data_IF_937963616885
#
_entry.id   IF_937963616885
#
_cell.length_a   1.000
_cell.length_b   1.000
_cell.length_c   1.000
_cell.angle_alpha   90.00
_cell.angle_beta   90.00
_cell.angle_gamma   90.00
#
_symmetry.space_group_name_H-M   'P 1'
#
loop_
_entity.id
_entity.type
_entity.pdbx_description
1 polymer ?
#
# COMPACT_ATOMS: atom_id res chain seq x y z
N UNK A 1 -25.88 10.54 1.60
CA UNK A 1 -24.98 9.59 2.26
C UNK A 1 -24.74 10.58 3.57
N UNK A 2 -24.86 10.41 4.58
CA UNK A 2 -24.24 10.78 5.43
C UNK A 2 -22.38 10.91 5.85
N UNK A 3 -22.42 12.47 6.09
CA UNK A 3 -20.94 12.65 5.95
C UNK A 3 -20.43 11.36 7.08
N UNK A 4 -19.12 10.81 6.79
CA UNK A 4 -18.13 9.50 7.57
C UNK A 4 -18.09 10.31 8.93
N UNK A 5 -18.01 9.26 10.09
CA UNK A 5 -17.56 9.95 11.22
C UNK A 5 -15.69 10.10 11.27
N UNK A 6 -15.49 11.12 11.18
CA UNK A 6 -13.77 11.07 11.32
C UNK A 6 -13.23 10.41 12.55
N UNK A 7 -12.38 9.77 12.22
CA UNK A 7 -11.69 8.47 12.73
C UNK A 7 -10.10 9.28 12.74
N UNK A 8 -9.38 9.80 11.52
CA UNK A 8 -8.24 10.03 11.50
C UNK A 8 -7.95 11.39 10.72
N UNK A 9 -7.79 12.69 11.81
CA UNK A 9 -7.72 14.14 11.05
C UNK A 9 -6.47 13.90 9.57
N UNK A 10 -6.75 15.00 8.98
CA UNK A 10 -5.70 15.28 7.74
C UNK A 10 -4.31 15.25 8.45
N UNK A 11 -4.43 16.38 9.47
CA UNK A 11 -3.48 17.00 9.87
C UNK A 11 -2.46 15.38 10.62
N UNK A 12 -3.04 14.64 11.89
CA UNK A 12 -2.93 13.37 11.80
C UNK A 12 -1.87 12.73 10.93
N UNK A 13 -2.84 12.38 9.43
CA UNK A 13 -2.10 11.67 8.39
C UNK A 13 -1.00 12.19 8.04
N UNK A 14 -0.90 13.67 7.65
CA UNK A 14 -0.05 14.59 7.35
C UNK A 14 1.51 14.12 8.53
N UNK A 15 1.63 14.40 9.47
CA UNK A 15 2.39 14.35 10.10
C UNK A 15 2.59 12.49 10.75
N UNK A 16 2.44 11.76 10.35
CA UNK A 16 2.57 10.67 10.10
C UNK A 16 3.34 10.44 9.44
N UNK A 17 2.93 10.62 7.65
CA UNK A 17 3.40 10.23 6.91
C UNK A 17 4.72 10.84 6.58
N UNK A 18 4.64 12.04 6.96
CA UNK A 18 5.93 12.81 7.21
C UNK A 18 6.67 12.13 8.10
N UNK A 19 6.83 11.17 9.26
CA UNK A 19 7.77 10.55 10.26
C UNK A 19 8.22 9.11 9.40
N UNK A 20 7.31 8.50 8.44
CA UNK A 20 7.27 7.67 7.60
C UNK A 20 8.26 7.94 6.90
N UNK A 21 8.17 8.84 5.77
CA UNK A 21 9.32 9.34 5.37
C UNK A 21 10.54 9.41 5.15
N UNK A 22 10.46 9.98 6.51
CA UNK A 22 12.35 10.40 7.49
C UNK A 22 12.53 8.83 7.91
N UNK A 23 11.76 7.96 8.55
CA UNK A 23 12.13 6.32 8.59
C UNK A 23 12.78 5.89 7.30
N UNK A 24 12.15 5.69 6.16
CA UNK A 24 12.17 5.53 4.71
C UNK A 24 13.41 5.72 4.22
N UNK A 25 13.63 7.03 4.62
CA UNK A 25 14.99 8.20 4.06
C UNK A 25 16.42 7.59 5.39
N UNK A 26 16.15 7.19 6.24
CA UNK A 26 17.07 6.68 7.05
C UNK A 26 17.41 5.58 7.01
N UNK A 27 16.51 4.40 6.58
CA UNK A 27 16.58 3.15 6.14
C UNK A 27 17.31 3.00 5.13
N UNK A 28 17.96 4.33 4.01
CA UNK A 28 18.31 4.46 2.87
C UNK A 28 19.42 5.20 2.92
N UNK A 29 20.30 5.52 4.10
CA UNK A 29 21.19 6.77 4.04
C UNK A 29 22.46 5.87 3.57
N UNK A 30 22.55 4.41 3.71
CA UNK A 30 23.95 3.52 2.78
C UNK A 30 23.45 2.81 1.69
N UNK A 31 22.53 3.39 0.93
CA UNK A 31 21.98 3.01 -0.54
C UNK A 31 22.94 3.38 -1.69
N UNK A 32 24.50 3.66 -1.61
CA UNK A 32 25.01 4.03 -2.54
C UNK A 32 24.48 5.64 -3.69
N UNK A 33 23.23 6.18 -3.51
CA UNK A 33 22.96 7.03 -4.05
C UNK A 33 21.71 6.23 -5.25
N UNK A 34 21.20 4.82 -4.87
CA UNK A 34 20.60 3.82 -5.84
C UNK A 34 19.22 3.98 -5.65
N UNK A 35 18.31 4.81 -6.61
CA UNK A 35 17.04 5.19 -6.55
C UNK A 35 15.67 3.76 -5.68
N UNK A 36 14.85 4.34 -4.99
CA UNK A 36 14.34 3.41 -4.64
C UNK A 36 12.91 3.45 -5.67
N UNK A 37 12.17 1.99 -5.50
CA UNK A 37 11.39 2.22 -6.38
C UNK A 37 10.21 1.90 -5.25
N UNK A 38 9.44 3.07 -5.18
CA UNK A 38 8.01 3.36 -4.82
C UNK A 38 6.90 2.82 -5.84
N UNK A 39 6.31 2.11 -5.09
CA UNK A 39 4.80 1.08 -5.72
C UNK A 39 4.14 1.42 -5.54
N UNK A 40 3.14 2.08 -6.27
CA UNK A 40 1.37 2.06 -5.22
C UNK A 40 0.54 0.35 -5.69
N UNK A 41 0.02 0.13 -4.99
CA UNK A 41 -1.05 -0.57 -5.34
C UNK A 41 -2.24 -0.01 -5.26
N UNK A 42 -2.73 0.27 -6.70
CA UNK A 42 -4.04 1.13 -7.15
C UNK A 42 -5.58 -0.36 -6.52
N UNK A 43 -6.34 0.84 -6.47
CA UNK A 43 -6.79 1.72 -6.44
C UNK A 43 -6.03 2.76 -5.06
N UNK A 44 -5.88 1.89 -3.63
CA UNK A 44 -6.30 2.64 -2.35
C UNK A 44 -4.95 3.84 -2.41
N UNK A 45 -3.60 2.59 -2.74
CA UNK A 45 -2.53 3.05 -2.39
C UNK A 45 -2.10 4.53 -2.72
N UNK A 46 -2.58 4.79 -3.82
CA UNK A 46 -2.41 6.10 -4.23
C UNK A 46 -2.16 7.19 -3.41
N UNK A 47 -2.75 7.56 -2.72
CA UNK A 47 -3.13 9.11 -1.76
C UNK A 47 -1.83 8.95 -0.73
N UNK A 48 -1.77 7.70 -0.43
CA UNK A 48 -0.31 7.36 0.92
C UNK A 48 0.69 7.48 0.19
N UNK A 49 1.07 7.18 -1.48
CA UNK A 49 2.27 7.23 -1.91
C UNK A 49 2.64 8.80 -2.22
N UNK A 50 2.02 9.58 -2.75
CA UNK A 50 2.02 10.52 -3.50
C UNK A 50 2.42 11.39 -1.99
N UNK A 51 1.64 11.42 -0.85
CA UNK A 51 2.57 12.26 0.40
C UNK A 51 3.47 11.53 0.47
N UNK A 52 4.10 10.28 0.97
CA UNK A 52 4.76 9.53 1.10
C UNK A 52 6.45 9.80 0.52
N UNK A 53 6.11 9.85 -0.34
CA UNK A 53 7.27 9.77 -1.84
C UNK A 53 7.76 11.65 -1.34
N UNK A 54 7.31 12.80 -1.34
CA UNK A 54 7.58 13.98 -0.99
C UNK A 54 8.29 14.01 0.43
N UNK A 55 8.12 13.25 0.98
CA UNK A 55 8.99 13.00 2.30
C UNK A 55 10.13 12.41 2.32
N UNK A 56 10.65 11.37 1.55
CA UNK A 56 11.72 10.70 1.27
C UNK A 56 12.43 12.00 0.83
N UNK A 57 13.95 11.83 1.09
CA UNK A 57 15.13 12.68 0.64
C UNK A 57 15.79 11.64 -0.24
N UNK A 58 15.84 10.15 0.07
CA UNK A 58 16.53 9.66 -1.40
C UNK A 58 15.94 9.58 -2.50
N UNK A 59 16.73 9.53 -3.73
CA UNK A 59 16.01 9.29 -5.29
C UNK A 59 14.99 8.02 -5.11
N UNK A 60 13.71 8.53 -6.03
CA UNK A 60 12.77 7.52 -5.77
C UNK A 60 12.47 7.21 -7.39
N UNK A 61 11.78 5.92 -7.96
CA UNK A 61 10.77 6.49 -8.82
C UNK A 61 10.09 5.51 -8.54
N UNK A 62 8.55 6.32 -8.62
CA UNK A 62 7.43 6.01 -8.47
C UNK A 62 6.44 5.14 -9.52
N UNK A 63 6.03 4.05 -9.54
CA UNK A 63 5.12 2.69 -10.32
C UNK A 63 4.07 3.04 -9.39
N UNK A 64 3.02 2.32 -10.45
CA UNK A 64 1.91 2.20 -10.13
C UNK A 64 1.27 0.97 -10.87
N UNK A 65 1.00 0.11 -9.63
CA UNK A 65 0.28 -1.53 -9.64
C UNK A 65 -0.93 -2.02 -9.68
N UNK A 66 -1.88 -2.11 -10.56
CA UNK A 66 -3.32 -2.23 -10.72
C UNK A 66 -3.44 -4.21 -10.58
N UNK A 67 -4.20 -4.20 -9.50
CA UNK A 67 -4.40 -5.86 -9.31
C UNK A 67 -5.93 -6.25 -10.23
N UNK A 68 -6.17 -7.12 -11.09
CA UNK A 68 -7.06 -7.39 -11.24
C UNK A 68 -7.41 -8.56 -10.97
N UNK A 69 -8.61 -9.15 -10.62
CA UNK A 69 -9.21 -10.93 -10.80
C UNK A 69 -9.64 -11.13 -11.64
N UNK A 70 -9.06 -11.92 -12.46
CA UNK A 70 -10.44 -12.84 -12.85
C UNK A 70 -10.20 -14.31 -12.47
N UNK A 71 -11.75 -14.45 -12.90
CA UNK A 71 -12.05 -15.96 -12.61
C UNK A 71 -12.46 -16.29 -14.31
N UNK A 72 -11.83 -17.52 -14.43
CA UNK A 72 -11.41 -18.17 -15.39
C UNK A 72 -11.86 -19.69 -15.54
N UNK A 73 -12.57 -20.14 -16.94
CA UNK A 73 -13.15 -21.83 -16.01
C UNK A 73 -11.79 -22.24 -17.54
N UNK A 74 -10.92 -23.17 -16.48
CA UNK A 74 -9.79 -23.91 -17.55
C UNK A 74 -10.25 -25.01 -17.08
N UNK A 75 -10.42 -25.95 -18.01
CA UNK A 75 -10.32 -27.90 -17.51
C UNK A 75 -11.96 -28.38 -16.71
N UNK A 76 -12.90 -27.05 -16.62
CA UNK A 76 -14.05 -27.68 -15.49
C UNK A 76 -13.97 -26.83 -14.51
N UNK A 77 -12.65 -26.50 -14.43
CA UNK A 77 -12.01 -26.10 -12.64
C UNK A 77 -11.88 -24.84 -12.75
N UNK A 78 -12.81 -23.79 -11.42
CA UNK A 78 -12.79 -22.16 -11.32
C UNK A 78 -11.22 -21.89 -11.04
N UNK A 79 -10.76 -21.16 -12.11
CA UNK A 79 -9.45 -20.99 -11.53
C UNK A 79 -9.14 -18.86 -11.22
N UNK A 80 -8.97 -18.57 -10.18
CA UNK A 80 -8.90 -17.31 -9.74
C UNK A 80 -7.37 -16.71 -10.52
N UNK A 81 -7.12 -15.98 -11.48
CA UNK A 81 -5.74 -15.39 -11.96
C UNK A 81 -6.16 -14.18 -11.11
N UNK A 82 -5.13 -13.53 -10.88
CA UNK A 82 -4.60 -12.64 -10.56
C UNK A 82 -3.96 -12.02 -11.53
N UNK A 83 -4.17 -10.99 -12.35
CA UNK A 83 -3.39 -9.87 -13.28
C UNK A 83 -3.14 -8.59 -12.60
N UNK A 84 -1.80 -8.46 -13.13
CA UNK A 84 -1.12 -7.00 -12.67
C UNK A 84 -0.37 -6.40 -13.88
N UNK A 85 -0.15 -5.07 -14.06
CA UNK A 85 0.44 -4.35 -15.01
C UNK A 85 1.69 -4.71 -14.56
N UNK A 86 2.38 -5.58 -15.44
CA UNK A 86 4.10 -4.97 -16.02
C UNK A 86 4.37 -4.21 -15.67
N UNK A 87 5.14 -4.42 -14.52
CA UNK A 87 6.47 -3.51 -13.89
C UNK A 87 7.48 -3.83 -14.63
N UNK A 88 8.55 -2.52 -14.85
CA UNK A 88 10.28 -3.19 -15.25
C UNK A 88 10.72 -2.63 -13.99
N UNK A 89 12.30 -3.16 -14.59
CA UNK A 89 13.06 -2.92 -13.60
C UNK A 89 12.90 -3.55 -12.42
N UNK A 90 12.16 -4.86 -12.19
CA UNK A 90 12.32 -5.53 -11.21
C UNK A 90 13.56 -5.90 -10.53
N UNK A 91 14.45 -7.24 -11.47
CA UNK A 91 15.55 -7.39 -11.04
C UNK A 91 16.72 -6.33 -10.59
N UNK A 92 17.08 -6.78 -9.60
CA UNK A 92 18.50 -5.89 -8.80
C UNK A 92 18.02 -5.03 -8.18
N UNK A 93 16.82 -4.40 -7.99
CA UNK A 93 16.58 -3.09 -7.48
C UNK A 93 15.99 -3.20 -6.10
N UNK A 94 15.43 -2.14 -5.13
CA UNK A 94 15.08 -1.99 -4.26
C UNK A 94 13.77 -1.84 -4.22
N UNK A 95 12.54 -2.16 -3.63
CA UNK A 95 10.99 -1.39 -3.66
C UNK A 95 10.53 -1.26 -2.45
N UNK A 96 10.08 -0.41 -2.46
CA UNK A 96 8.73 0.01 -0.98
C UNK A 96 6.96 -0.05 -2.42
N UNK A 97 6.71 -1.49 -1.56
CA UNK A 97 5.48 -1.53 -1.86
C UNK A 97 4.07 -0.60 -0.63
N UNK A 98 3.31 0.28 -1.42
CA UNK A 98 2.52 1.22 -0.79
C UNK A 98 1.41 0.82 -1.24
N UNK A 99 0.46 0.84 -0.21
CA UNK A 99 -0.89 0.33 -0.05
C UNK A 99 -1.58 1.28 1.09
N UNK A 100 -2.98 1.11 0.80
CA UNK A 100 -4.08 2.14 2.17
C UNK A 100 -3.75 1.06 3.64
N UNK A 101 -4.67 0.10 3.40
CA UNK A 101 -4.77 -0.99 4.80
C UNK A 101 -4.27 -2.08 4.32
N UNK A 102 -3.19 -2.78 5.07
CA UNK A 102 -2.83 -4.11 5.87
C UNK A 102 -4.11 -4.59 6.28
N UNK A 103 -5.15 -5.49 5.65
CA UNK A 103 -6.19 -6.05 5.96
C UNK A 103 -5.55 -7.97 6.70
N UNK A 104 -6.24 -8.94 5.99
CA UNK A 104 -5.73 -10.36 5.70
C UNK A 104 -4.51 -10.57 5.24
N UNK A 105 -3.99 -9.37 4.46
CA UNK A 105 -2.38 -9.29 4.13
C UNK A 105 -2.22 -10.26 2.71
N UNK A 106 -3.31 -11.01 2.24
CA UNK A 106 -2.92 -12.07 1.28
C UNK A 106 -2.83 -11.49 -0.29
N UNK A 107 -2.68 -10.08 -0.26
CA UNK A 107 -2.94 -9.10 -1.37
C UNK A 107 -0.85 -9.08 -1.75
N UNK A 108 -0.80 -8.11 -0.08
CA UNK A 108 0.41 -7.81 -0.34
C UNK A 108 1.59 -9.09 -0.38
N UNK A 109 1.53 -9.62 1.05
CA UNK A 109 2.31 -10.84 0.74
C UNK A 109 2.35 -11.44 -0.72
N UNK A 110 1.61 -11.59 -1.64
CA UNK A 110 1.30 -12.37 -3.02
C UNK A 110 2.20 -11.59 -3.76
N UNK A 111 2.67 -10.24 -3.45
CA UNK A 111 3.20 -9.22 -4.46
C UNK A 111 4.47 -8.77 -3.79
N UNK A 112 5.00 -9.50 -2.49
CA UNK A 112 6.20 -9.33 -2.30
C UNK A 112 6.81 -10.87 -2.46
N UNK A 113 5.71 -11.77 -2.50
CA UNK A 113 6.66 -12.93 -3.32
C UNK A 113 6.81 -12.87 -4.60
N UNK A 114 5.98 -12.67 -5.54
CA UNK A 114 6.16 -12.00 -6.86
C UNK A 114 7.51 -10.84 -7.21
N UNK A 115 7.57 -10.30 -6.65
CA UNK A 115 9.29 -9.43 -6.72
C UNK A 115 9.94 -9.85 -6.29
N UNK A 116 9.83 -10.69 -5.09
CA UNK A 116 11.19 -11.39 -5.17
C UNK A 116 11.71 -12.85 -6.07
N UNK A 117 11.02 -13.07 -6.37
CA UNK A 117 10.34 -14.48 -7.99
C UNK A 117 11.11 -13.59 -9.07
N UNK A 118 10.68 -12.29 -9.35
CA UNK A 118 11.57 -11.25 -10.43
C UNK A 118 12.83 -10.97 -10.05
N UNK A 119 13.17 -11.35 -8.85
CA UNK A 119 14.92 -10.97 -8.92
C UNK A 119 15.04 -9.72 -8.35
N UNK A 120 14.19 -9.13 -7.48
CA UNK A 120 14.45 -8.16 -6.95
C UNK A 120 14.98 -8.08 -5.47
N UNK A 121 15.85 -7.23 -5.31
CA UNK A 121 17.00 -7.36 -3.95
C UNK A 121 16.44 -6.86 -2.93
N UNK A 122 15.46 -6.19 -2.83
CA UNK A 122 14.68 -5.89 -1.40
C UNK A 122 13.42 -5.71 -1.69
N UNK A 123 12.50 -5.68 -1.03
CA UNK A 123 10.77 -5.52 -0.77
C UNK A 123 10.54 -4.96 0.63
N UNK A 124 10.26 -3.84 0.83
CA UNK A 124 9.79 -3.43 1.83
C UNK A 124 8.27 -3.06 1.86
N UNK A 125 7.26 -3.16 2.59
CA UNK A 125 5.79 -2.35 2.29
C UNK A 125 5.56 -1.04 3.43
N UNK A 126 4.51 -0.54 3.22
CA UNK A 126 4.41 1.32 3.36
C UNK A 126 2.86 0.93 3.72
N UNK A 127 2.45 0.98 4.57
CA UNK A 127 0.57 1.45 4.89
C UNK A 127 0.32 2.36 5.59
N UNK A 128 -0.55 2.87 5.45
CA UNK A 128 -1.57 4.01 6.44
C UNK A 128 -1.86 3.09 7.24
N UNK A 129 -2.75 2.14 7.19
CA UNK A 129 -3.40 1.75 8.25
C UNK A 129 -3.08 -0.66 8.16
N UNK A 130 -2.76 -1.05 9.48
CA UNK A 130 -2.12 -1.74 9.63
C UNK A 130 -3.62 -2.48 10.24
N UNK A 131 -4.06 -3.63 10.25
CA UNK A 131 -5.28 -4.42 10.76
C UNK A 131 -4.59 -5.94 11.45
N UNK A 132 -3.74 -5.37 12.40
CA UNK A 132 -2.71 -7.15 12.68
C UNK A 132 -3.98 -8.36 13.61
N UNK A 133 -5.09 -8.05 13.53
CA UNK A 133 -6.10 -8.72 14.08
C UNK A 133 -6.69 -9.35 13.14
N UNK A 134 -6.91 -8.86 11.98
CA UNK A 134 -7.81 -9.32 10.65
C UNK A 134 -6.39 -10.39 9.80
N UNK A 135 -5.41 -10.37 10.11
CA UNK A 135 -4.24 -10.71 9.61
C UNK A 135 -4.27 -12.46 9.16
N UNK A 136 -4.22 -12.82 7.87
CA UNK A 136 -4.63 -14.63 7.42
C UNK A 136 -3.02 -15.18 7.16
N UNK A 137 -2.09 -13.89 6.70
CA UNK A 137 -0.98 -14.93 6.58
C UNK A 137 0.54 -13.86 7.69
N UNK A 138 1.41 -14.52 7.40
CA UNK A 138 2.49 -14.18 8.62
C UNK A 138 3.56 -12.80 7.94
N UNK A 139 2.90 -11.84 7.32
CA UNK A 139 3.33 -10.69 7.04
C UNK A 139 3.01 -9.35 8.16
N UNK A 140 4.00 -8.78 8.03
CA UNK A 140 4.24 -7.72 9.30
C UNK A 140 4.70 -6.39 7.99
N UNK A 141 3.80 -5.06 8.14
CA UNK A 141 4.48 -4.00 7.18
C UNK A 141 5.26 -3.77 7.87
N UNK A 142 6.33 -2.93 7.11
CA UNK A 142 7.83 -2.78 7.71
C UNK A 142 7.82 -0.94 7.97
N UNK A 143 6.39 -0.71 7.31
CA UNK A 143 6.47 0.86 7.88
C UNK A 143 4.84 0.69 7.92
N UNK A 144 3.76 1.26 9.09
CA UNK A 144 2.52 2.20 9.32
C UNK A 144 2.47 3.43 9.63
N UNK A 145 1.24 3.46 9.56
CA UNK A 145 0.94 5.15 9.81
C UNK A 145 0.14 4.72 11.48
N UNK A 146 -1.05 3.59 11.34
CA UNK A 146 -2.01 3.92 12.01
C UNK A 146 -2.22 2.17 12.50
N UNK A 147 -2.94 2.20 13.29
CA UNK A 147 -3.36 0.55 13.63
C UNK A 147 -5.16 1.15 14.33
N UNK A 148 -5.79 0.13 13.59
CA UNK A 148 -7.50 0.22 13.56
C UNK A 148 -7.55 -0.62 13.32
N UNK A 149 -8.53 -0.66 14.38
CA UNK A 149 -9.49 -2.44 14.39
C UNK A 149 -10.74 -2.34 13.79
N UNK A 150 -11.66 -3.77 13.46
CA UNK A 150 -12.63 -3.48 13.40
C UNK A 150 -13.52 -1.75 12.79
N UNK A 151 -13.26 -1.33 11.61
CA UNK A 151 -14.08 -0.49 11.23
C UNK A 151 -14.57 -0.66 9.35
N UNK A 152 -15.09 -0.81 8.98
CA UNK A 152 -15.17 -0.19 7.44
C UNK A 152 -14.39 1.37 7.30
N UNK A 153 -13.44 1.20 6.54
CA UNK A 153 -12.96 2.96 6.47
C UNK A 153 -12.99 3.36 5.20
N UNK A 154 -13.18 4.58 5.16
CA UNK A 154 -13.30 5.82 4.39
C UNK A 154 -12.45 6.79 4.11
N UNK A 155 -11.86 7.86 2.73
CA UNK A 155 -11.21 8.63 2.84
C UNK A 155 -9.66 8.39 2.50
N UNK A 156 -8.89 8.95 2.22
CA UNK A 156 -7.20 9.24 1.76
C UNK A 156 -6.82 8.11 1.31
N UNK A 157 -7.71 7.55 -0.18
CA UNK A 157 -7.90 7.11 -1.34
C UNK A 157 -8.65 5.74 -0.80
N UNK A 158 -8.95 5.21 0.27
CA UNK A 158 -9.90 4.39 0.35
C UNK A 158 -11.47 4.75 0.21
N UNK A 159 -12.62 3.66 -0.55
CA UNK A 159 -13.44 3.93 -1.16
C UNK A 159 -14.56 3.22 -1.03
N UNK A 160 -15.84 3.55 -0.72
CA UNK A 160 -16.79 2.96 -0.72
C UNK A 160 -17.87 3.27 -2.26
N UNK A 161 -18.27 1.92 -2.86
CA UNK A 161 -18.31 2.18 -3.94
C UNK A 161 -17.66 3.08 -5.35
N UNK A 162 -16.59 3.24 -5.08
CA UNK A 162 -16.22 4.23 -5.69
C UNK A 162 -15.75 5.65 -5.42
N UNK A 163 -16.82 6.15 -4.63
CA UNK A 163 -16.84 7.36 -3.93
C UNK A 163 -15.87 6.99 -2.53
N UNK A 164 -16.13 8.59 -1.78
CA UNK A 164 -15.39 9.26 -0.99
C UNK A 164 -13.84 8.79 -0.93
N UNK A 165 -12.96 8.34 -1.71
CA UNK A 165 -11.68 8.99 -1.91
C UNK A 165 -10.60 10.19 -1.67
N UNK A 166 -11.44 10.79 -2.03
CA UNK A 166 -10.80 12.03 -2.06
C UNK A 166 -11.18 13.13 -0.90
N UNK A 167 -11.48 12.30 0.10
CA UNK A 167 -11.61 12.76 1.57
C UNK A 167 -10.59 12.80 2.60
N UNK A 168 -9.40 14.36 2.74
CA UNK A 168 -8.24 14.09 3.49
C UNK A 168 -8.16 13.75 4.20
N UNK A 169 -9.38 13.04 5.13
CA UNK A 169 -9.15 12.16 6.14
C UNK A 169 -10.07 11.18 6.30
N UNK A 170 -9.49 9.97 7.16
CA UNK A 170 -10.21 8.59 7.09
C UNK A 170 -11.14 8.77 8.45
N UNK A 171 -12.60 8.24 7.30
CA UNK A 171 -13.57 7.98 8.81
C UNK A 171 -14.06 6.98 8.57
N UNK A 172 -15.20 6.67 9.29
CA UNK A 172 -15.68 5.15 9.54
C UNK A 172 -17.13 5.91 8.93
N UNK A 173 -17.65 4.46 7.98
CA UNK A 173 -19.32 4.51 7.76
C UNK A 173 -19.71 3.96 8.48
N UNK A 174 -20.76 4.22 9.26
CA UNK A 174 -21.61 3.81 9.87
C UNK A 174 -22.47 2.80 9.04
N UNK A 175 -22.36 1.68 9.87
CA UNK A 175 -23.26 0.61 8.97
C UNK A 175 -24.87 1.11 8.94
#
# INVERSE_FOLDING_TARGET
MSSPDVLLTEEQIRNRVKEMGAQVSQARADADGRPLFVTAVLDNGFMLMCDLVRNITAPVICQFLKLEARDMMEDGHHRRQILHTPLAGIEGNDFLLVDAVLHTGLTLDYLVQQFYRKGARSVKTAVLIDKPEERRVDLKPDYWAFRVSGRYLVGYGLGHNELLRNLPYVGNLAS
#
